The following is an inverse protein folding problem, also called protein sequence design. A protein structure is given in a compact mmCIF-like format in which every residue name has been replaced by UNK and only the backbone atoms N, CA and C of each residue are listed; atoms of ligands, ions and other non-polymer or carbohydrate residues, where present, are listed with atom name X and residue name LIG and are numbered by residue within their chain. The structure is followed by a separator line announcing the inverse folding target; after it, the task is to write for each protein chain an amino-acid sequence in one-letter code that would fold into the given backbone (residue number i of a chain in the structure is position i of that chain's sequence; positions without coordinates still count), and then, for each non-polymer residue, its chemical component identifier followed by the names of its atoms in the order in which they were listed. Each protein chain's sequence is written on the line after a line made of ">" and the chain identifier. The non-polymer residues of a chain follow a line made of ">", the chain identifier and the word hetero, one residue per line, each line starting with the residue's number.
data_IF_570163313778
#
_entry.id   IF_570163313778
#
_cell.length_a   1.000
_cell.length_b   1.000
_cell.length_c   1.000
_cell.angle_alpha   90.00
_cell.angle_beta   90.00
_cell.angle_gamma   90.00
#
_symmetry.space_group_name_H-M   'P 1'
#
loop_
_entity.id
_entity.type
_entity.pdbx_description
1 polymer ?
#
# COMPACT_ATOMS: atom_id res chain seq x y z
N UNK A 1 -3.47 -4.11 17.81
CA UNK A 1 -3.34 -4.61 16.41
C UNK A 1 -1.88 -4.50 15.51
N UNK A 2 -1.16 -5.65 15.50
CA UNK A 2 -0.32 -5.53 14.57
C UNK A 2 -0.33 -5.64 13.53
N UNK A 3 0.06 -4.90 12.22
CA UNK A 3 -0.11 -4.03 10.91
C UNK A 3 1.12 -4.37 10.33
N UNK A 4 1.51 -5.12 9.48
CA UNK A 4 3.08 -5.05 8.69
C UNK A 4 2.15 -4.41 7.26
N UNK A 5 3.21 -3.27 7.35
CA UNK A 5 3.22 -2.05 5.77
C UNK A 5 4.04 -2.57 5.62
N UNK A 6 4.21 -3.00 4.10
CA UNK A 6 5.43 -3.34 3.13
C UNK A 6 5.10 -2.42 1.65
N UNK A 7 6.39 -1.40 1.88
CA UNK A 7 6.61 -0.38 0.88
C UNK A 7 7.29 -1.00 -0.54
N UNK A 8 6.95 -0.74 -1.43
CA UNK A 8 7.03 -1.15 -3.17
C UNK A 8 7.98 -0.22 -4.00
N UNK A 9 8.20 1.22 -3.62
CA UNK A 9 8.40 2.23 -4.36
C UNK A 9 6.85 2.76 -4.90
N UNK A 10 6.43 3.50 -6.03
CA UNK A 10 5.96 3.94 -6.85
C UNK A 10 5.68 5.60 -6.19
N UNK A 11 4.89 6.22 -6.60
CA UNK A 11 4.30 7.44 -6.63
C UNK A 11 4.19 8.01 -5.06
N UNK A 12 3.81 7.29 -3.95
CA UNK A 12 3.59 7.15 -2.94
C UNK A 12 5.04 7.81 -1.84
N UNK A 13 6.05 7.17 -2.45
CA UNK A 13 7.38 7.02 -2.05
C UNK A 13 8.36 8.15 -2.98
N UNK A 14 8.19 8.75 -4.67
CA UNK A 14 8.90 9.11 -5.04
C UNK A 14 9.51 11.02 -3.73
N UNK A 15 10.54 11.06 -3.43
CA UNK A 15 11.26 11.89 -3.01
C UNK A 15 12.14 13.10 -3.99
N UNK A 16 11.80 14.56 -3.72
CA UNK A 16 12.72 15.18 -4.02
C UNK A 16 13.85 15.31 -4.32
N UNK A 17 14.86 15.31 -5.23
CA UNK A 17 16.29 15.96 -4.99
C UNK A 17 16.47 17.15 -5.08
N UNK A 18 16.74 17.81 -4.30
CA UNK A 18 16.93 19.30 -4.76
C UNK A 18 18.24 19.61 -5.56
N UNK A 19 18.82 18.50 -5.90
CA UNK A 19 20.50 19.10 -6.89
C UNK A 19 20.26 19.24 -8.25
N UNK A 20 19.19 17.93 -8.56
CA UNK A 20 19.15 17.73 -10.09
C UNK A 20 17.76 17.81 -10.43
N UNK A 21 16.85 18.07 -9.58
CA UNK A 21 15.21 18.64 -9.58
C UNK A 21 14.48 17.97 -9.77
N UNK A 22 14.68 16.00 -9.87
CA UNK A 22 14.23 14.80 -9.79
C UNK A 22 13.71 14.57 -8.99
N UNK A 23 12.04 13.49 -9.44
CA UNK A 23 11.71 12.78 -8.31
C UNK A 23 12.07 11.37 -7.98
N UNK A 24 12.40 10.85 -6.91
CA UNK A 24 13.05 8.93 -7.41
C UNK A 24 12.55 8.81 -5.64
N UNK A 25 12.51 7.09 -5.90
CA UNK A 25 12.26 6.74 -4.95
C UNK A 25 13.78 6.30 -4.27
N UNK A 26 14.07 7.08 -3.40
CA UNK A 26 15.21 6.76 -2.78
C UNK A 26 15.50 6.39 -1.20
N UNK A 27 14.09 6.76 -0.59
CA UNK A 27 14.24 6.70 0.84
C UNK A 27 12.65 6.16 0.53
N UNK A 28 12.01 5.19 2.07
CA UNK A 28 10.72 4.99 2.61
C UNK A 28 10.32 6.62 3.54
N UNK A 29 9.02 6.79 2.42
CA UNK A 29 8.04 8.41 3.11
C UNK A 29 7.38 7.96 4.36
N UNK A 30 7.25 6.81 4.71
CA UNK A 30 5.69 6.14 5.60
C UNK A 30 6.02 6.38 6.94
N UNK A 31 7.64 6.66 7.69
CA UNK A 31 7.78 7.24 8.92
C UNK A 31 7.21 8.63 9.18
N UNK A 32 7.83 9.46 8.34
CA UNK A 32 7.09 11.11 8.06
C UNK A 32 5.93 10.71 8.13
N UNK A 33 4.78 9.88 6.90
CA UNK A 33 3.62 10.03 7.28
C UNK A 33 2.90 9.19 8.63
N UNK A 34 3.11 8.28 9.05
CA UNK A 34 3.03 8.13 10.41
C UNK A 34 2.84 8.89 11.59
N UNK A 35 3.76 9.31 11.12
CA UNK A 35 4.26 10.79 12.76
C UNK A 35 2.76 11.68 12.50
N UNK A 36 2.43 11.96 11.42
CA UNK A 36 0.94 12.72 11.05
C UNK A 36 -0.03 12.37 11.95
N UNK A 37 0.08 11.24 11.91
CA UNK A 37 -1.56 10.01 12.62
C UNK A 37 -1.04 10.37 14.10
N UNK A 38 -2.24 9.81 15.05
CA UNK A 38 -1.99 9.46 16.18
C UNK A 38 -2.84 8.13 16.38
N UNK A 39 -2.08 7.29 16.69
CA UNK A 39 -2.37 5.58 16.29
C UNK A 39 -2.13 4.73 17.48
N UNK A 40 -2.70 5.01 18.71
CA UNK A 40 -2.59 4.62 20.27
C UNK A 40 -2.41 3.11 19.77
N UNK A 41 -3.47 2.37 19.21
CA UNK A 41 -3.59 0.63 19.54
C UNK A 41 -3.26 0.03 18.42
N UNK A 42 -2.18 0.69 17.94
CA UNK A 42 -1.64 -0.02 16.55
C UNK A 42 -0.47 -0.21 16.49
N UNK A 43 0.15 -1.01 16.61
CA UNK A 43 1.34 -1.56 16.22
C UNK A 43 2.28 -1.57 15.08
N UNK A 44 2.91 -0.82 14.90
CA UNK A 44 2.84 -0.77 12.82
C UNK A 44 4.64 -1.10 12.69
N UNK A 45 4.50 -2.29 11.80
CA UNK A 45 6.20 -2.61 11.60
C UNK A 45 6.11 -2.07 9.90
N UNK A 46 6.96 -1.90 9.79
CA UNK A 46 7.69 -1.36 8.60
C UNK A 46 8.65 -1.72 7.50
N UNK A 47 7.93 -2.53 6.67
CA UNK A 47 9.46 -3.30 5.69
C UNK A 47 9.19 -2.89 4.39
N UNK A 48 10.65 -2.13 3.95
CA UNK A 48 10.87 -1.96 2.01
C UNK A 48 10.98 -2.95 1.98
N UNK A 49 10.46 -3.51 0.36
CA UNK A 49 10.50 -4.66 -0.04
C UNK A 49 11.03 -4.34 -1.71
N UNK A 50 10.69 -3.28 -2.11
CA UNK A 50 11.11 -2.64 -3.70
C UNK A 50 11.26 -1.17 -3.82
N UNK A 51 12.40 -0.64 -4.80
CA UNK A 51 12.44 0.52 -4.60
C UNK A 51 12.03 0.88 -6.04
N UNK A 52 10.69 0.27 -6.59
CA UNK A 52 9.91 0.16 -8.29
C UNK A 52 9.91 1.35 -8.40
N UNK A 53 10.06 1.66 -10.05
CA UNK A 53 8.94 2.96 -10.16
C UNK A 53 7.89 2.03 -10.87
N UNK A 54 6.47 2.51 -10.64
CA UNK A 54 5.00 1.54 -11.16
C UNK A 54 5.45 1.35 -12.61
N UNK A 55 5.92 1.48 -13.19
CA UNK A 55 6.11 1.98 -14.96
C UNK A 55 6.83 0.94 -15.04
N UNK A 56 7.66 0.68 -14.04
CA UNK A 56 8.96 -0.44 -14.62
C UNK A 56 8.36 -1.95 -13.38
N UNK A 57 7.50 -1.72 -12.61
CA UNK A 57 7.18 -3.23 -12.39
C UNK A 57 6.86 -4.20 -12.79
N UNK A 58 7.43 -5.31 -12.59
CA UNK A 58 7.80 -6.75 -13.32
C UNK A 58 6.83 -7.79 -12.88
N UNK A 59 6.92 -8.86 -13.21
CA UNK A 59 6.01 -10.00 -12.60
C UNK A 59 7.14 -10.67 -11.57
N UNK A 60 8.34 -10.72 -11.61
CA UNK A 60 9.46 -11.03 -10.88
C UNK A 60 9.03 -9.94 -9.42
N UNK A 61 9.31 -8.91 -9.58
CA UNK A 61 8.66 -7.74 -8.60
C UNK A 61 7.40 -8.14 -7.50
N UNK A 62 6.57 -8.36 -8.67
CA UNK A 62 5.36 -8.87 -8.04
C UNK A 62 5.18 -10.15 -7.29
N UNK A 63 6.08 -11.43 -7.65
CA UNK A 63 6.45 -12.30 -7.24
C UNK A 63 7.37 -12.40 -5.72
N UNK A 64 8.06 -11.37 -5.71
CA UNK A 64 8.73 -10.79 -4.61
C UNK A 64 8.14 -9.69 -3.31
N UNK A 65 6.88 -9.05 -4.02
CA UNK A 65 5.59 -8.19 -3.41
C UNK A 65 4.77 -9.53 -2.55
N UNK A 66 4.70 -10.70 -3.31
CA UNK A 66 4.03 -11.83 -2.89
C UNK A 66 4.17 -12.19 -1.94
N UNK A 67 5.87 -12.63 -1.77
CA UNK A 67 6.69 -13.91 -0.82
C UNK A 67 6.40 -12.87 0.61
N UNK A 68 6.93 -11.58 0.32
CA UNK A 68 7.33 -10.71 1.37
C UNK A 68 5.42 -10.51 2.33
N UNK A 69 4.50 -10.54 1.30
CA UNK A 69 2.75 -10.50 1.91
C UNK A 69 3.04 -11.89 2.73
N UNK A 70 3.21 -13.33 2.36
CA UNK A 70 2.90 -13.98 3.19
C UNK A 70 3.76 -14.50 4.24
N UNK A 71 5.47 -13.75 4.32
CA UNK A 71 6.02 -14.37 5.63
C UNK A 71 5.13 -12.89 6.56
N UNK A 72 4.91 -11.62 6.19
CA UNK A 72 4.13 -10.77 7.21
C UNK A 72 2.96 -11.63 7.93
N UNK A 73 2.15 -12.13 6.99
CA UNK A 73 0.95 -12.42 6.86
C UNK A 73 0.99 -13.30 8.33
N UNK A 74 2.26 -14.14 8.29
CA UNK A 74 2.57 -15.08 9.91
C UNK A 74 2.72 -14.84 10.89
N UNK A 75 3.00 -13.19 11.40
CA UNK A 75 3.39 -11.96 12.24
C UNK A 75 2.14 -11.29 12.23
N UNK A 76 1.80 -10.74 11.73
CA UNK A 76 0.92 -9.86 11.42
C UNK A 76 -0.75 -9.91 11.88
N UNK A 77 -1.42 -9.06 12.20
CA UNK A 77 -2.69 -9.49 12.00
C UNK A 77 -3.43 -8.64 10.82
N UNK A 78 -2.59 -7.72 10.52
CA UNK A 78 -3.20 -7.43 9.07
C UNK A 78 -2.14 -7.11 8.23
N UNK A 79 -1.90 -6.75 6.95
CA UNK A 79 -0.79 -6.58 5.77
C UNK A 79 -1.59 -5.13 5.14
N UNK A 80 -0.63 -4.41 5.16
CA UNK A 80 -1.29 -3.08 4.05
C UNK A 80 0.47 -3.14 3.37
N UNK A 81 0.47 -3.05 2.19
CA UNK A 81 0.88 -3.04 0.50
C UNK A 81 1.04 -1.51 -0.01
N UNK A 82 2.14 -0.52 0.18
CA UNK A 82 1.88 0.77 -0.28
C UNK A 82 2.53 0.78 -2.07
N UNK A 83 1.56 0.57 -2.93
CA UNK A 83 2.35 0.17 -3.95
C UNK A 83 1.86 1.60 -5.04
N UNK A 84 2.63 1.75 -6.21
CA UNK A 84 2.74 2.47 -7.55
C UNK A 84 1.27 2.38 -7.99
N UNK A 85 0.42 3.42 -8.18
CA UNK A 85 -0.85 3.57 -8.43
C UNK A 85 -1.35 2.75 -10.18
N UNK A 86 -0.06 2.60 -10.53
CA UNK A 86 -0.58 2.27 -12.35
C UNK A 86 -0.57 0.55 -11.94
N UNK A 87 0.05 0.13 -11.41
CA UNK A 87 -0.15 -1.43 -11.10
C UNK A 87 -0.91 -1.95 -9.86
N UNK A 88 -1.54 -1.07 -9.18
CA UNK A 88 -1.92 -1.62 -8.42
C UNK A 88 -3.18 -2.22 -8.42
N UNK A 89 -3.93 -2.52 -9.22
CA UNK A 89 -5.27 -3.31 -9.68
C UNK A 89 -4.21 -5.00 -9.87
N UNK A 90 -3.58 -5.05 -10.93
CA UNK A 90 -2.83 -6.21 -11.06
C UNK A 90 -2.11 -6.82 -9.96
N UNK A 91 -2.01 -6.24 -8.98
CA UNK A 91 -0.83 -6.57 -8.03
C UNK A 91 -1.98 -6.96 -6.86
N UNK A 92 -3.16 -6.58 -6.52
CA UNK A 92 -4.46 -7.19 -5.74
C UNK A 92 -5.01 -8.14 -6.55
N UNK A 93 -5.29 -8.47 -7.69
CA UNK A 93 -5.44 -9.27 -8.41
C UNK A 93 -5.05 -10.74 -8.63
N UNK A 94 -3.04 -10.32 -8.66
CA UNK A 94 -2.29 -11.30 -8.15
C UNK A 94 -2.63 -12.18 -6.90
N UNK A 95 -2.46 -11.18 -5.85
CA UNK A 95 -2.39 -11.26 -4.57
C UNK A 95 -3.73 -12.11 -4.78
N UNK A 96 -5.10 -11.80 -4.63
CA UNK A 96 -5.96 -12.65 -4.63
C UNK A 96 -6.65 -13.87 -5.08
N UNK A 97 -5.40 -14.03 -6.40
CA UNK A 97 -5.60 -15.12 -6.98
C UNK A 97 -4.57 -16.10 -6.29
N UNK A 98 -3.59 -16.03 -5.96
CA UNK A 98 -2.93 -16.34 -5.04
C UNK A 98 -3.03 -16.83 -3.59
N UNK A 99 -3.68 -15.72 -2.71
CA UNK A 99 -3.62 -16.47 -1.35
C UNK A 99 -4.95 -16.66 -1.33
N UNK A 100 -5.10 -17.81 -0.81
CA UNK A 100 -6.13 -18.49 -0.04
C UNK A 100 -6.53 -18.54 1.26
N UNK A 101 -7.90 -18.85 1.79
CA UNK A 101 -8.13 -18.95 3.50
C UNK A 101 -7.33 -18.28 4.03
N UNK A 102 -7.28 -16.27 3.80
CA UNK A 102 -6.32 -15.67 4.52
C UNK A 102 -7.20 -15.66 5.98
N UNK A 103 -6.12 -15.54 6.85
CA UNK A 103 -6.52 -15.40 8.31
C UNK A 103 -6.49 -14.01 8.79
N UNK A 104 -5.75 -13.27 8.07
CA UNK A 104 -5.19 -11.62 8.10
C UNK A 104 -6.30 -10.74 7.14
N UNK A 105 -6.58 -9.95 7.56
CA UNK A 105 -6.94 -8.71 6.19
C UNK A 105 -5.62 -8.21 5.44
N UNK A 106 -5.26 -8.43 3.52
CA UNK A 106 -4.26 -7.79 3.09
C UNK A 106 -4.89 -6.70 2.03
N UNK A 107 -4.74 -5.43 2.01
CA UNK A 107 -5.12 -3.94 2.01
C UNK A 107 -3.78 -3.56 1.14
N UNK A 108 -3.84 -3.78 0.13
CA UNK A 108 -3.68 -2.69 -1.14
C UNK A 108 -3.71 -1.45 -1.22
N UNK A 109 -2.58 -0.52 -1.13
CA UNK A 109 -2.97 1.13 -1.46
C UNK A 109 -1.57 1.67 -2.18
N UNK A 110 -2.49 3.30 -2.89
CA UNK A 110 -0.78 3.85 -3.21
C UNK A 110 -1.49 5.71 -3.05
N UNK A 111 -0.23 6.05 -4.02
CA UNK A 111 -0.79 7.56 -3.91
C UNK A 111 -0.86 7.99 -5.36
N UNK A 112 -1.12 9.12 -6.12
CA UNK A 112 -1.24 9.51 -7.28
C UNK A 112 -0.13 10.72 -7.01
N UNK A 113 0.19 11.29 -5.56
CA UNK A 113 1.12 12.60 -5.22
C UNK A 113 2.04 12.05 -4.28
N UNK A 114 3.12 12.22 -4.20
CA UNK A 114 4.62 11.89 -3.20
C UNK A 114 3.97 12.22 -1.82
N UNK A 115 4.07 11.74 -1.17
CA UNK A 115 3.87 12.21 0.61
C UNK A 115 4.11 12.96 1.03
N UNK A 116 5.44 13.50 0.49
CA UNK A 116 6.04 15.14 0.68
C UNK A 116 5.46 16.59 0.26
N UNK A 117 4.34 15.77 -0.49
CA UNK A 117 3.80 17.17 -1.01
C UNK A 117 2.30 17.46 -0.26
N UNK A 118 1.79 18.72 0.44
CA UNK A 118 0.86 19.00 0.97
C UNK A 118 -0.43 18.60 0.87
N UNK A 119 -0.89 18.62 -0.54
CA UNK A 119 -1.96 18.29 -1.13
C UNK A 119 -1.54 16.66 -1.49
N UNK A 120 -1.28 15.87 -1.21
CA UNK A 120 -1.21 14.43 -1.15
C UNK A 120 -2.11 13.30 -1.10
N UNK A 121 -2.58 12.71 -1.85
CA UNK A 121 -3.57 11.83 -0.90
C UNK A 121 -3.17 10.57 -0.28
N UNK A 122 -2.17 10.46 -0.25
CA UNK A 122 -1.24 9.62 0.42
C UNK A 122 -2.21 9.13 1.91
N UNK A 123 -1.95 10.32 2.77
CA UNK A 123 -2.39 10.54 4.37
C UNK A 123 -4.07 9.70 4.13
N UNK A 124 -4.76 10.60 3.23
CA UNK A 124 -6.24 9.49 2.93
C UNK A 124 -5.86 8.33 3.10
N UNK A 125 -5.48 7.77 1.76
CA UNK A 125 -5.61 6.17 1.13
C UNK A 125 -4.77 5.20 2.61
N UNK A 126 -3.80 6.10 3.12
CA UNK A 126 -3.25 4.41 3.83
C UNK A 126 -4.25 5.29 5.74
N UNK A 127 -4.97 6.22 5.50
CA UNK A 127 -5.60 6.04 7.13
C UNK A 127 -7.17 5.01 6.64
N UNK A 128 -7.64 5.18 5.00
CA UNK A 128 -9.01 4.54 5.03
C UNK A 128 -8.07 2.93 4.84
N UNK A 129 -6.71 2.39 4.26
CA UNK A 129 -6.03 1.57 4.58
C UNK A 129 -6.08 0.95 5.85
N UNK A 130 -5.83 1.57 7.02
CA UNK A 130 -5.84 1.26 8.31
C UNK A 130 -7.39 0.91 8.68
N UNK A 131 -8.00 1.66 8.27
CA UNK A 131 -9.86 1.47 8.43
C UNK A 131 -10.27 -0.13 8.02
N UNK A 132 -9.83 -0.47 7.40
CA UNK A 132 -10.44 -0.84 6.05
C UNK A 132 -9.99 -2.38 6.48
N UNK A 133 -8.76 -2.43 7.27
CA UNK A 133 -8.22 -3.82 7.54
C UNK A 133 -8.99 -3.83 9.09
N UNK A 134 -9.51 -3.08 9.88
CA UNK A 134 -9.78 -3.04 11.19
C UNK A 134 -11.66 -3.79 10.89
N UNK A 135 -12.15 -3.24 9.87
CA UNK A 135 -13.55 -3.47 10.00
C UNK A 135 -13.87 -4.50 8.45
N UNK A 136 -12.94 -4.86 7.74
CA UNK A 136 -13.63 -6.09 7.20
C UNK A 136 -12.84 -7.41 7.46
N UNK A 137 -13.48 -8.40 6.96
CA UNK A 137 -12.95 -9.99 7.36
C UNK A 137 -11.92 -9.89 6.69
N UNK A 138 -10.90 -11.36 7.31
CA UNK A 138 -9.77 -11.50 6.09
C UNK A 138 -10.39 -11.85 4.61
N UNK A 139 -9.07 -11.52 3.70
CA UNK A 139 -9.40 -11.26 2.44
C UNK A 139 -7.99 -10.22 1.82
N UNK A 140 -8.44 -9.69 0.41
CA UNK A 140 -7.83 -9.34 -0.42
C UNK A 140 -8.67 -8.17 -0.67
N UNK A 141 -8.25 -6.59 -0.44
CA UNK A 141 -8.72 -5.23 -0.45
C UNK A 141 -7.97 -4.44 -1.49
N UNK A 142 -8.22 -3.23 -2.20
CA UNK A 142 -7.72 -2.23 -2.81
C UNK A 142 -8.70 -0.87 -2.16
N UNK A 143 -7.79 -0.11 -1.42
CA UNK A 143 -7.94 1.17 -1.56
C UNK A 143 -7.13 2.43 -2.31
N UNK A 144 -7.96 3.19 -2.96
CA UNK A 144 -7.07 4.71 -3.92
C UNK A 144 -8.15 5.41 -3.78
N UNK A 145 -7.99 6.80 -3.83
CA UNK A 145 -8.32 8.18 -4.43
C UNK A 145 -8.74 7.95 -5.64
N UNK A 146 -10.27 8.38 -6.10
CA UNK A 146 -10.11 8.58 -7.81
C UNK A 146 -10.24 9.99 -8.07
N UNK A 147 -9.94 10.43 -9.16
CA UNK A 147 -9.90 11.57 -9.71
C UNK A 147 -10.98 12.01 -10.02
N UNK A 148 -12.28 12.95 -9.35
CA UNK A 148 -13.14 13.41 -8.60
C UNK A 148 -14.65 13.24 -9.98
N UNK A 149 -13.97 12.70 -11.38
CA UNK A 149 -14.88 12.58 -12.29
C UNK A 149 -15.37 11.35 -12.70
N UNK A 150 -14.45 10.39 -12.20
CA UNK A 150 -15.16 8.54 -12.55
C UNK A 150 -15.65 8.02 -11.33
N UNK A 151 -17.23 7.74 -11.73
CA UNK A 151 -18.06 7.26 -10.86
C UNK A 151 -17.68 6.21 -10.35
N UNK A 152 -17.20 5.18 -9.59
CA UNK A 152 -17.75 3.77 -8.89
C UNK A 152 -17.01 3.23 -7.85
N UNK A 153 -15.63 3.87 -7.61
CA UNK A 153 -14.75 3.08 -6.37
C UNK A 153 -14.31 3.87 -5.37
N UNK A 154 -15.87 3.59 -3.99
CA UNK A 154 -15.43 3.46 -2.72
C UNK A 154 -15.06 2.46 -2.15
N UNK A 155 -14.10 1.60 -2.32
CA UNK A 155 -13.71 0.63 -1.45
C UNK A 155 -14.62 -0.98 -2.15
N UNK A 156 -13.57 -1.23 -3.28
CA UNK A 156 -14.04 -2.41 -4.07
C UNK A 156 -13.30 -3.71 -2.92
N UNK A 157 -14.04 -4.16 -2.29
CA UNK A 157 -13.73 -5.46 -1.92
C UNK A 157 -13.50 -6.43 -3.21
N UNK A 158 -11.75 -7.02 -3.12
CA UNK A 158 -11.99 -7.86 -4.52
C UNK A 158 -12.39 -9.31 -3.82
N UNK A 159 -13.68 -9.34 -4.08
CA UNK A 159 -14.54 -10.73 -3.80
C UNK A 159 -14.14 -11.35 -2.83
N UNK A 160 -15.18 -11.28 -1.82
CA UNK A 160 -14.87 -12.65 -0.15
C UNK A 160 -15.73 -14.00 -1.11
N UNK A 161 -14.96 -14.68 -1.23
CA UNK A 161 -15.07 -16.35 -1.38
C UNK A 161 -15.31 -16.60 0.23
#
# INVERSE_FOLDING_TARGET
>A
MRTTMLTTGGTIEKTYDERDGSLRNARTTLPQLLARFRLPDLEIDTRQVLFADSLEMTDEHRETILAATIEAMDSAEAVIILHGTDTLERMGELLHARLSDLRVPVTVTGAMRPCEFRDTDAAQNVTEALLATRLVKAGVDAVKAQPRAASSWRTARIASS
#
